data_IF_633117074516
#
_entry.id   IF_633117074516
#
_cell.length_a   1.000
_cell.length_b   1.000
_cell.length_c   1.000
_cell.angle_alpha   90.00
_cell.angle_beta   90.00
_cell.angle_gamma   90.00
#
_symmetry.space_group_name_H-M   'P 1'
#
loop_
_entity.id
_entity.type
_entity.pdbx_description
1 polymer ?
#
# COMPACT_ATOMS: atom_id res chain seq x y z
N UNK A 1 -47.18 -22.39 49.17
CA UNK A 1 -46.75 -22.44 48.11
C UNK A 1 -44.58 -21.90 48.45
N UNK A 2 -44.39 -22.53 49.23
CA UNK A 2 -42.45 -22.62 48.85
C UNK A 2 -42.13 -23.97 48.85
N UNK A 3 -42.66 -24.61 48.93
CA UNK A 3 -42.88 -26.10 48.76
C UNK A 3 -42.06 -26.28 46.97
N UNK A 4 -42.95 -25.80 46.43
CA UNK A 4 -42.81 -25.97 45.00
C UNK A 4 -41.63 -25.20 44.65
N UNK A 5 -40.64 -24.30 45.31
CA UNK A 5 -39.57 -23.64 44.93
C UNK A 5 -38.43 -24.68 45.42
N UNK A 6 -38.44 -25.22 46.15
CA UNK A 6 -37.47 -26.35 47.10
C UNK A 6 -37.23 -27.39 45.42
N UNK A 7 -38.16 -27.78 45.49
CA UNK A 7 -38.52 -29.17 44.50
C UNK A 7 -37.60 -28.77 43.21
N UNK A 8 -36.89 -27.51 42.75
CA UNK A 8 -36.63 -27.16 41.27
C UNK A 8 -34.96 -26.89 41.70
N UNK A 9 -34.65 -26.75 43.14
CA UNK A 9 -33.00 -26.47 43.49
C UNK A 9 -32.76 -27.91 44.20
N UNK A 10 -33.54 -29.52 44.11
CA UNK A 10 -32.77 -30.54 44.33
C UNK A 10 -31.97 -30.78 43.08
N UNK A 11 -31.44 -30.06 42.01
CA UNK A 11 -30.54 -30.74 41.09
C UNK A 11 -29.15 -29.58 41.78
N UNK A 12 -29.42 -28.63 42.09
CA UNK A 12 -28.50 -27.62 42.36
C UNK A 12 -27.15 -28.15 43.92
N UNK A 13 -26.01 -28.47 43.06
CA UNK A 13 -25.24 -28.83 43.72
C UNK A 13 -24.51 -27.95 44.65
N UNK A 14 -25.48 -28.13 45.81
CA UNK A 14 -25.55 -26.86 47.34
C UNK A 14 -23.71 -26.84 47.47
N UNK A 15 -23.20 -27.97 47.53
CA UNK A 15 -21.83 -28.24 48.08
C UNK A 15 -20.80 -27.76 46.89
N UNK A 16 -21.25 -27.41 45.59
CA UNK A 16 -20.63 -26.74 44.83
C UNK A 16 -20.95 -25.34 45.54
N UNK A 17 -22.26 -24.96 45.90
CA UNK A 17 -22.49 -23.13 46.31
C UNK A 17 -21.57 -22.85 47.04
N UNK A 18 -21.71 -23.95 48.86
CA UNK A 18 -20.69 -23.59 49.74
C UNK A 18 -19.08 -23.43 49.32
N UNK A 19 -19.12 -23.96 48.59
CA UNK A 19 -17.07 -23.97 47.89
C UNK A 19 -17.53 -22.66 47.28
N UNK A 20 -18.15 -21.76 46.64
CA UNK A 20 -17.94 -20.73 45.96
C UNK A 20 -18.23 -19.37 46.90
N UNK A 21 -18.95 -20.08 47.91
CA UNK A 21 -19.30 -19.36 48.70
C UNK A 21 -18.01 -18.48 50.28
N UNK A 22 -17.70 -19.63 50.09
CA UNK A 22 -16.37 -19.81 51.29
C UNK A 22 -15.61 -19.17 50.11
N UNK A 23 -15.07 -19.96 49.06
CA UNK A 23 -13.84 -19.12 48.18
C UNK A 23 -13.93 -17.61 48.29
N UNK A 24 -15.78 -17.05 48.22
CA UNK A 24 -15.51 -15.60 48.14
C UNK A 24 -15.23 -14.72 49.54
N UNK A 25 -15.64 -15.82 50.58
CA UNK A 25 -15.74 -15.31 52.05
C UNK A 25 -14.41 -15.46 52.23
N UNK A 26 -13.41 -16.58 52.06
CA UNK A 26 -12.03 -16.67 52.29
C UNK A 26 -11.00 -15.25 51.50
N UNK A 27 -11.78 -14.87 50.35
CA UNK A 27 -11.18 -13.49 49.83
C UNK A 27 -11.87 -11.97 49.31
N UNK A 28 -12.94 -12.59 50.84
CA UNK A 28 -13.81 -11.10 50.61
C UNK A 28 -13.01 -9.44 50.66
N UNK A 29 -11.94 -9.75 50.99
CA UNK A 29 -11.29 -7.99 51.19
C UNK A 29 -11.33 -7.59 49.53
N UNK A 30 -10.29 -8.79 49.07
CA UNK A 30 -10.12 -8.46 46.92
C UNK A 30 -10.98 -8.84 46.16
N UNK A 31 -12.16 -9.57 47.01
CA UNK A 31 -13.74 -9.07 46.56
C UNK A 31 -14.42 -7.89 46.20
N UNK A 32 -14.70 -7.48 47.86
CA UNK A 32 -14.71 -6.02 47.84
C UNK A 32 -13.61 -4.43 47.30
N UNK A 33 -12.69 -4.75 47.25
CA UNK A 33 -12.19 -3.80 46.38
C UNK A 33 -12.05 -4.19 45.08
N UNK A 34 -12.44 -5.08 44.44
CA UNK A 34 -12.68 -5.26 42.69
C UNK A 34 -14.25 -4.50 42.95
N UNK A 35 -14.76 -5.26 43.76
CA UNK A 35 -16.27 -4.42 43.40
C UNK A 35 -16.36 -3.09 43.64
N UNK A 36 -15.66 -2.22 44.49
CA UNK A 36 -15.08 -0.64 44.78
C UNK A 36 -14.54 -0.37 43.09
N UNK A 37 -13.68 -1.27 42.72
CA UNK A 37 -12.60 -0.22 41.69
C UNK A 37 -13.23 -0.60 40.49
N UNK A 38 -13.91 -1.79 40.32
CA UNK A 38 -14.97 -2.45 38.92
C UNK A 38 -15.18 -1.23 38.21
N UNK A 39 -16.31 -0.66 38.65
CA UNK A 39 -17.12 0.89 37.61
C UNK A 39 -16.01 1.78 37.14
N UNK A 40 -14.88 2.11 38.12
CA UNK A 40 -14.03 3.14 37.70
C UNK A 40 -12.70 2.26 36.90
N UNK A 41 -12.64 1.25 37.00
CA UNK A 41 -11.69 0.05 35.76
C UNK A 41 -12.62 0.07 34.82
N UNK A 42 -14.01 -0.02 33.76
CA UNK A 42 -14.87 -0.46 33.62
C UNK A 42 -15.11 1.11 32.91
N UNK A 43 -14.87 2.37 33.32
CA UNK A 43 -14.84 3.52 32.73
C UNK A 43 -13.83 3.65 32.07
N UNK A 44 -12.55 3.92 32.88
CA UNK A 44 -11.07 3.87 32.20
C UNK A 44 -10.96 2.99 30.77
N UNK A 45 -11.36 1.56 31.14
CA UNK A 45 -11.15 0.84 30.11
C UNK A 45 -12.22 0.98 28.47
N UNK A 46 -13.40 1.71 29.15
CA UNK A 46 -14.35 2.02 28.27
C UNK A 46 -13.70 3.47 27.01
N UNK A 47 -13.10 4.49 28.44
CA UNK A 47 -12.95 5.38 27.50
C UNK A 47 -11.86 5.21 26.27
N UNK A 48 -10.50 4.33 26.98
CA UNK A 48 -9.36 3.75 26.59
C UNK A 48 -9.92 3.79 25.20
N UNK A 49 -10.28 2.28 25.47
CA UNK A 49 -11.56 1.29 24.03
C UNK A 49 -12.02 2.41 22.96
N UNK A 50 -12.77 3.46 23.56
CA UNK A 50 -13.17 4.69 22.78
C UNK A 50 -12.56 5.17 22.10
N UNK A 51 -11.22 5.67 23.03
CA UNK A 51 -10.20 6.72 22.33
C UNK A 51 -9.47 5.52 21.23
N UNK A 52 -9.34 4.48 21.19
CA UNK A 52 -8.66 3.38 20.52
C UNK A 52 -9.34 3.52 18.90
N UNK A 53 -10.77 3.00 19.41
CA UNK A 53 -11.78 3.47 18.00
C UNK A 53 -11.45 4.85 16.68
N UNK A 54 -11.73 5.57 18.06
CA UNK A 54 -11.64 7.10 17.13
C UNK A 54 -10.42 7.58 16.54
N UNK A 55 -9.04 6.98 17.33
CA UNK A 55 -8.13 6.77 16.47
C UNK A 55 -8.16 5.47 15.41
N UNK A 56 -8.56 4.80 15.53
CA UNK A 56 -8.85 3.86 13.90
C UNK A 56 -9.54 4.41 13.27
N UNK A 57 -10.47 5.31 13.29
CA UNK A 57 -11.23 6.17 12.35
C UNK A 57 -10.59 7.12 11.96
N UNK A 58 -9.76 8.03 12.46
CA UNK A 58 -8.69 8.93 11.96
C UNK A 58 -7.75 8.16 11.00
N UNK A 59 -7.28 7.16 11.31
CA UNK A 59 -6.08 6.38 10.86
C UNK A 59 -6.95 5.93 9.06
N UNK A 60 -8.32 5.36 9.49
CA UNK A 60 -8.62 5.26 8.43
C UNK A 60 -8.73 5.93 7.03
N UNK A 61 -9.64 7.41 7.68
CA UNK A 61 -9.89 8.70 6.81
C UNK A 61 -8.41 8.97 6.17
N UNK A 62 -7.71 8.98 6.55
CA UNK A 62 -6.56 9.24 5.50
C UNK A 62 -6.07 7.86 4.63
N UNK A 63 -6.22 6.48 4.83
CA UNK A 63 -6.22 6.03 4.24
C UNK A 63 -6.97 5.61 2.83
N UNK A 64 -8.41 6.26 3.12
CA UNK A 64 -9.64 5.72 2.35
C UNK A 64 -10.00 7.17 1.97
N UNK A 65 -9.74 8.31 2.26
CA UNK A 65 -10.18 9.63 2.02
C UNK A 65 -11.37 10.10 3.18
N UNK A 66 -12.17 10.98 2.80
CA UNK A 66 -12.91 11.21 3.78
C UNK A 66 -13.74 11.72 2.95
N UNK A 67 -15.16 12.21 3.65
CA UNK A 67 -16.71 12.73 2.45
C UNK A 67 -16.88 13.96 2.60
N UNK A 68 -15.49 15.07 3.07
CA UNK A 68 -14.95 16.37 3.04
C UNK A 68 -14.16 16.22 1.18
N UNK A 69 -13.90 15.19 0.69
CA UNK A 69 -13.01 15.25 -0.56
C UNK A 69 -11.48 15.65 -0.26
N UNK A 70 -11.17 15.16 1.13
CA UNK A 70 -9.44 15.57 1.16
C UNK A 70 -8.76 14.07 0.31
N UNK A 71 -7.93 14.09 -0.61
CA UNK A 71 -7.34 13.05 -1.01
C UNK A 71 -6.86 11.79 0.05
N UNK A 72 -7.32 10.58 -0.29
CA UNK A 72 -7.10 9.41 0.41
C UNK A 72 -5.24 9.03 0.14
N UNK A 73 -4.92 8.01 0.84
CA UNK A 73 -3.81 7.55 0.44
C UNK A 73 -3.81 6.79 -1.01
N UNK A 74 -5.19 6.36 -1.33
CA UNK A 74 -5.41 5.73 -2.59
C UNK A 74 -5.23 6.52 -4.04
N UNK A 75 -6.05 7.82 -3.40
CA UNK A 75 -6.28 8.87 -4.47
C UNK A 75 -4.73 9.14 -5.05
N UNK A 76 -4.15 9.27 -3.82
CA UNK A 76 -2.26 10.25 -4.46
C UNK A 76 -1.19 9.32 -4.71
N UNK A 77 -1.53 7.70 -4.83
CA UNK A 77 -1.09 6.59 -5.43
C UNK A 77 -1.62 6.34 -6.74
N UNK A 78 -2.94 6.71 -6.90
CA UNK A 78 -3.69 6.93 -8.80
C UNK A 78 -3.16 7.84 -9.44
N UNK A 79 -2.94 9.21 -8.60
CA UNK A 79 -2.42 10.30 -9.35
C UNK A 79 -1.13 10.14 -9.66
N UNK A 80 -0.22 9.83 -8.52
CA UNK A 80 1.49 9.51 -8.97
C UNK A 80 1.54 8.25 -10.11
N UNK A 81 0.22 7.54 -10.50
CA UNK A 81 0.70 6.18 -11.41
C UNK A 81 -0.02 6.85 -12.96
N UNK A 82 -1.02 8.03 -12.73
CA UNK A 82 -1.06 8.74 -13.37
C UNK A 82 -0.14 9.55 -14.60
N UNK A 83 0.56 10.21 -13.59
CA UNK A 83 2.07 11.42 -13.60
C UNK A 83 3.00 10.35 -14.26
N UNK A 84 2.75 8.52 -14.02
CA UNK A 84 4.02 7.79 -14.68
C UNK A 84 3.72 7.55 -16.01
N UNK A 85 2.23 7.10 -16.15
CA UNK A 85 1.96 6.84 -17.62
C UNK A 85 2.03 8.12 -18.55
N UNK A 86 1.50 9.02 -17.90
CA UNK A 86 2.03 10.62 -18.66
C UNK A 86 3.64 10.54 -19.51
N UNK A 87 4.25 10.60 -18.10
CA UNK A 87 5.64 10.26 -18.50
C UNK A 87 6.28 9.13 -19.57
N UNK A 88 5.54 8.00 -19.36
CA UNK A 88 6.06 7.03 -20.31
C UNK A 88 5.59 7.43 -21.71
N UNK A 89 4.43 7.93 -21.95
CA UNK A 89 3.97 8.66 -23.22
C UNK A 89 4.73 9.79 -24.00
N UNK A 90 5.44 10.54 -22.88
CA UNK A 90 6.74 11.71 -23.39
C UNK A 90 7.78 10.44 -23.72
N UNK A 91 8.63 9.98 -22.87
CA UNK A 91 9.12 8.78 -23.34
C UNK A 91 9.31 8.40 -24.72
N UNK A 92 8.21 7.86 -24.88
CA UNK A 92 7.97 7.14 -26.25
C UNK A 92 7.99 7.90 -27.28
N UNK A 93 7.35 9.09 -27.44
CA UNK A 93 7.43 9.69 -28.28
C UNK A 93 9.07 10.68 -28.57
N UNK A 94 9.40 10.69 -27.20
CA UNK A 94 10.92 11.18 -27.49
C UNK A 94 11.98 10.00 -28.21
N UNK A 95 11.36 8.55 -27.90
CA UNK A 95 12.10 7.27 -28.22
C UNK A 95 11.92 7.52 -29.70
N UNK A 96 10.63 7.77 -30.04
CA UNK A 96 10.00 7.22 -31.80
C UNK A 96 11.01 8.95 -32.24
N UNK A 97 11.04 9.94 -31.93
CA UNK A 97 11.89 10.89 -32.72
C UNK A 97 13.54 10.95 -32.58
N UNK A 98 14.07 9.95 -31.49
CA UNK A 98 15.60 9.37 -31.52
C UNK A 98 15.47 9.00 -32.93
N UNK A 99 14.71 7.44 -32.92
CA UNK A 99 14.82 6.80 -34.08
C UNK A 99 14.90 7.35 -35.64
N UNK A 100 13.77 7.83 -35.87
CA UNK A 100 13.75 8.61 -36.89
C UNK A 100 14.61 9.26 -37.20
N UNK A 101 15.43 9.53 -36.26
CA UNK A 101 16.74 11.08 -36.45
C UNK A 101 18.04 10.33 -36.69
N UNK A 102 18.29 8.78 -35.70
CA UNK A 102 19.10 8.28 -36.08
C UNK A 102 18.60 7.10 -37.87
N UNK A 103 17.42 7.16 -38.25
CA UNK A 103 17.56 6.74 -39.67
C UNK A 103 17.86 7.32 -40.49
N UNK A 104 17.30 9.20 -40.16
CA UNK A 104 17.74 9.75 -41.48
C UNK A 104 19.30 10.27 -41.20
N UNK A 105 20.18 10.08 -40.21
CA UNK A 105 21.72 9.97 -40.46
C UNK A 105 22.07 8.70 -40.80
N UNK A 106 21.57 7.73 -40.83
CA UNK A 106 21.94 6.62 -41.73
C UNK A 106 21.72 6.55 -43.21
N UNK A 107 20.99 7.95 -43.72
CA UNK A 107 21.00 8.27 -45.15
C UNK A 107 21.94 8.57 -45.26
N UNK A 108 22.55 9.43 -44.83
CA UNK A 108 23.74 10.66 -45.13
C UNK A 108 25.11 9.32 -45.35
N UNK A 109 25.02 9.57 -46.90
CA UNK A 109 26.64 8.60 -47.53
C UNK A 109 26.79 9.56 -48.30
N UNK A 110 28.01 9.19 -48.28
CA UNK A 110 29.36 10.27 -49.38
C UNK A 110 30.27 8.91 -49.66
N UNK A 111 30.10 9.30 -51.39
CA UNK A 111 31.35 8.53 -52.05
C UNK A 111 32.37 8.42 -51.49
N UNK A 112 32.61 7.20 -51.52
CA UNK A 112 34.16 6.66 -50.99
C UNK A 112 35.21 6.44 -52.00
N UNK A 113 36.33 6.90 -52.11
CA UNK A 113 37.11 6.44 -53.30
C UNK A 113 38.42 5.64 -52.45
N UNK A 114 38.35 4.29 -52.64
CA UNK A 114 39.75 3.79 -52.25
C UNK A 114 40.41 3.17 -53.21
N UNK A 115 41.98 3.20 -53.72
CA UNK A 115 42.70 2.85 -54.41
C UNK A 115 42.91 1.52 -54.45
N UNK A 116 42.75 0.88 -55.55
CA UNK A 116 43.17 -0.72 -55.38
C UNK A 116 44.65 -0.76 -55.37
N UNK A 117 45.25 -1.57 -55.23
CA UNK A 117 46.65 -1.37 -55.69
C UNK A 117 46.99 -3.29 -55.77
N UNK A 118 47.90 -3.36 -57.05
CA UNK A 118 48.30 -4.44 -57.37
C UNK A 118 49.80 -4.98 -57.45
N UNK A 119 50.23 -5.88 -56.71
CA UNK A 119 52.23 -5.78 -56.76
C UNK A 119 52.27 -6.51 -57.91
N UNK A 120 53.76 -5.52 -58.30
CA UNK A 120 54.50 -5.51 -59.42
C UNK A 120 55.71 -5.31 -59.06
N UNK A 121 56.46 -7.09 -59.09
CA UNK A 121 57.95 -7.01 -58.97
C UNK A 121 58.20 -6.31 -57.31
N UNK A 122 57.83 -6.47 -56.12
CA UNK A 122 57.61 -5.84 -54.53
C UNK A 122 57.13 -4.18 -55.07
N UNK A 123 56.72 -3.95 -55.74
CA UNK A 123 56.49 -2.66 -55.79
C UNK A 123 54.69 -2.59 -55.67
N UNK A 124 53.91 -1.63 -55.30
CA UNK A 124 52.75 -1.54 -55.04
C UNK A 124 52.24 -0.23 -55.22
N UNK A 125 51.28 -0.90 -56.69
CA UNK A 125 51.13 0.48 -58.12
C UNK A 125 49.55 0.32 -58.21
N UNK A 126 49.07 1.37 -58.57
CA UNK A 126 47.75 1.78 -58.09
C UNK A 126 46.78 0.96 -59.46
N UNK A 127 46.17 0.01 -59.38
CA UNK A 127 45.73 -0.20 -60.36
C UNK A 127 44.48 0.04 -60.82
N UNK A 128 43.82 0.47 -60.20
CA UNK A 128 42.47 1.56 -59.90
C UNK A 128 41.73 2.02 -58.86
N UNK A 129 40.66 2.32 -58.91
CA UNK A 129 40.32 2.79 -57.99
C UNK A 129 38.57 2.59 -57.76
N UNK A 130 38.85 2.27 -55.92
CA UNK A 130 37.17 1.46 -55.82
C UNK A 130 36.42 2.62 -55.58
N UNK A 131 35.14 2.59 -56.13
CA UNK A 131 34.25 3.87 -55.86
C UNK A 131 32.97 3.10 -55.25
N UNK A 132 33.02 3.36 -53.93
CA UNK A 132 31.80 3.00 -52.93
C UNK A 132 30.98 4.24 -52.07
N UNK A 133 30.50 4.03 -51.49
CA UNK A 133 29.58 4.33 -50.27
C UNK A 133 30.14 4.25 -48.93
N UNK A 134 30.27 5.29 -48.11
CA UNK A 134 30.46 4.96 -46.97
C UNK A 134 29.31 5.86 -45.95
N UNK A 135 28.63 5.75 -45.31
CA UNK A 135 27.93 6.23 -44.22
C UNK A 135 29.13 7.12 -42.89
N UNK A 136 28.78 8.37 -42.88
CA UNK A 136 29.88 9.27 -42.46
C UNK A 136 29.00 9.38 -40.78
N UNK A 137 27.97 8.80 -40.72
CA UNK A 137 27.39 9.11 -39.22
C UNK A 137 26.94 7.58 -38.82
N UNK A 138 27.29 6.43 -39.31
CA UNK A 138 26.19 5.10 -38.75
C UNK A 138 26.97 5.60 -37.20
N UNK A 139 27.62 5.31 -36.82
CA UNK A 139 27.94 5.28 -35.01
C UNK A 139 27.24 6.27 -34.47
N UNK A 140 26.58 6.76 -35.12
CA UNK A 140 25.85 8.07 -34.47
C UNK A 140 24.44 7.62 -34.71
N UNK A 141 24.09 7.39 -35.87
CA UNK A 141 22.97 6.75 -36.36
C UNK A 141 22.31 5.11 -35.01
N UNK A 142 23.43 4.49 -35.03
CA UNK A 142 23.70 3.27 -33.81
C UNK A 142 23.05 3.50 -32.53
N UNK A 143 23.93 4.44 -31.78
CA UNK A 143 23.97 5.31 -30.85
C UNK A 143 22.40 5.51 -30.16
N UNK A 144 21.87 6.49 -31.33
CA UNK A 144 20.50 6.94 -31.52
C UNK A 144 19.26 5.73 -31.24
N UNK A 145 19.72 4.70 -32.23
CA UNK A 145 18.96 3.42 -32.04
C UNK A 145 18.93 3.05 -30.70
N UNK A 146 19.92 2.62 -30.16
CA UNK A 146 20.47 2.02 -29.05
C UNK A 146 19.87 3.15 -27.70
N UNK A 147 19.75 4.31 -28.03
CA UNK A 147 19.49 5.48 -27.46
C UNK A 147 17.54 5.00 -27.24
N UNK A 148 17.22 4.86 -28.36
CA UNK A 148 15.64 4.36 -28.34
C UNK A 148 15.41 3.99 -27.64
N UNK A 149 16.13 2.55 -28.08
CA UNK A 149 15.27 0.99 -27.49
C UNK A 149 15.85 0.93 -25.88
N UNK A 150 16.78 1.71 -25.29
CA UNK A 150 16.50 1.89 -23.89
C UNK A 150 15.70 2.79 -22.92
N UNK A 151 15.75 3.96 -23.94
CA UNK A 151 13.99 4.66 -23.55
C UNK A 151 12.29 3.99 -23.66
N UNK A 152 12.22 3.90 -24.43
CA UNK A 152 11.21 2.04 -25.07
C UNK A 152 11.26 1.40 -23.39
N UNK A 153 12.47 0.94 -23.23
CA UNK A 153 12.70 0.33 -21.97
C UNK A 153 12.07 0.82 -20.55
N UNK A 154 12.85 1.90 -20.41
CA UNK A 154 12.30 2.81 -19.49
C UNK A 154 10.85 3.47 -18.77
N UNK A 155 10.57 3.56 -20.37
CA UNK A 155 9.39 3.61 -20.47
C UNK A 155 8.11 2.63 -19.75
N UNK A 156 8.59 1.55 -20.51
CA UNK A 156 7.58 -0.02 -19.94
C UNK A 156 8.35 -0.07 -18.36
N UNK A 157 9.23 0.09 -18.03
CA UNK A 157 9.41 -0.14 -16.32
C UNK A 157 8.62 1.07 -15.22
N UNK A 158 8.19 2.15 -15.85
CA UNK A 158 7.69 3.20 -15.54
C UNK A 158 6.19 2.81 -15.26
N UNK A 159 5.57 2.46 -16.21
CA UNK A 159 4.03 1.93 -16.77
C UNK A 159 3.99 0.50 -15.52
N UNK A 160 4.84 -0.50 -15.36
CA UNK A 160 5.06 -1.14 -14.42
C UNK A 160 4.89 -0.65 -12.88
N UNK A 161 5.77 0.31 -12.78
CA UNK A 161 5.40 1.12 -11.43
C UNK A 161 3.96 1.86 -11.35
N UNK A 162 3.54 2.57 -12.64
CA UNK A 162 2.20 2.56 -12.43
C UNK A 162 1.56 1.70 -11.74
N UNK A 163 1.16 0.70 -12.27
CA UNK A 163 0.13 -0.51 -12.14
C UNK A 163 0.33 -0.45 -10.63
N UNK A 164 1.98 -1.19 -10.07
CA UNK A 164 2.06 -1.18 -9.00
C UNK A 164 1.80 -0.20 -7.80
N UNK A 165 1.29 0.79 -7.99
CA UNK A 165 1.48 2.59 -7.73
C UNK A 165 -0.28 1.97 -7.33
N UNK A 166 -0.97 1.87 -8.28
CA UNK A 166 -2.64 1.44 -8.20
C UNK A 166 -2.81 0.57 -7.55
N UNK A 167 -2.31 -0.47 -7.84
CA UNK A 167 -2.48 -1.92 -6.82
C UNK A 167 -2.48 -1.67 -5.44
N UNK A 168 -1.00 -0.88 -4.75
CA UNK A 168 -1.00 -0.35 -3.67
C UNK A 168 -2.07 0.66 -3.11
N UNK A 169 -2.49 1.49 -3.93
CA UNK A 169 -3.70 2.27 -3.75
C UNK A 169 -5.31 1.84 -3.33
N UNK A 170 -5.31 0.74 -4.20
CA UNK A 170 -6.46 -0.30 -3.89
C UNK A 170 -6.32 -0.90 -2.28
N UNK A 171 -5.27 -1.85 -2.46
CA UNK A 171 -4.89 -1.94 -0.88
C UNK A 171 -4.80 -1.10 -0.08
N UNK A 172 -4.19 0.28 0.10
CA UNK A 172 -4.43 1.00 1.06
C UNK A 172 -5.99 1.54 1.34
N UNK A 173 -6.80 2.06 0.47
CA UNK A 173 -8.36 2.09 0.49
C UNK A 173 -8.82 1.00 1.21
N UNK A 174 -8.40 -0.36 0.75
CA UNK A 174 -9.68 -1.62 1.24
C UNK A 174 -8.82 -1.55 3.34
N UNK A 175 -7.57 -1.32 3.26
CA UNK A 175 -7.40 -1.53 4.67
C UNK A 175 -8.02 0.07 5.42
N UNK A 176 -8.30 0.89 4.83
CA UNK A 176 -8.81 2.02 5.59
C UNK A 176 -10.21 1.61 5.78
N UNK A 177 -10.82 1.08 4.99
CA UNK A 177 -12.20 0.67 5.18
C UNK A 177 -12.21 -0.06 6.19
N UNK A 178 -11.23 -1.18 6.37
CA UNK A 178 -11.18 -2.52 7.53
C UNK A 178 -11.01 -1.65 8.95
N UNK A 179 -10.05 -0.40 9.15
CA UNK A 179 -10.10 -0.20 9.81
C UNK A 179 -10.86 0.55 10.11
N UNK A 180 -12.03 1.95 9.51
CA UNK A 180 -12.85 2.43 9.62
C UNK A 180 -13.57 0.92 10.42
N UNK A 181 -13.97 0.00 10.16
CA UNK A 181 -14.88 -0.94 10.58
C UNK A 181 -14.57 -1.13 12.20
N UNK A 182 -13.24 -1.86 12.47
CA UNK A 182 -12.43 -1.86 13.71
C UNK A 182 -12.99 -0.57 14.50
N UNK A 183 -12.70 0.08 14.08
CA UNK A 183 -12.52 1.66 14.54
C UNK A 183 -14.01 2.09 15.37
N UNK A 184 -15.11 1.74 14.49
CA UNK A 184 -16.55 1.37 15.05
C UNK A 184 -16.98 0.37 15.84
N UNK A 185 -16.63 -0.88 15.52
CA UNK A 185 -16.27 -1.62 16.90
C UNK A 185 -16.18 -1.52 18.08
N UNK A 186 -14.77 -0.71 18.16
CA UNK A 186 -14.27 -0.17 19.56
C UNK A 186 -15.02 0.39 19.83
N UNK A 187 -15.64 1.68 19.77
CA UNK A 187 -16.42 2.79 19.75
C UNK A 187 -17.70 2.04 20.62
N UNK A 188 -18.29 1.36 19.89
CA UNK A 188 -19.29 0.44 20.50
C UNK A 188 -18.78 -0.36 21.37
N UNK A 189 -17.69 -1.17 21.68
CA UNK A 189 -17.39 -1.86 22.97
C UNK A 189 -17.36 -0.73 24.04
N UNK A 190 -16.22 0.19 23.69
CA UNK A 190 -16.03 1.59 25.03
C UNK A 190 -17.09 1.92 25.78
N UNK A 191 -18.47 2.65 24.64
CA UNK A 191 -19.74 2.82 25.02
C UNK A 191 -20.35 1.61 25.63
N UNK A 192 -20.21 0.38 25.39
CA UNK A 192 -21.23 -0.37 25.80
C UNK A 192 -20.07 -0.85 27.95
N UNK A 193 -19.06 -1.05 27.78
CA UNK A 193 -17.98 -1.17 28.97
C UNK A 193 -18.23 0.32 29.77
N UNK A 194 -19.11 1.50 29.08
CA UNK A 194 -18.93 2.82 30.18
C UNK A 194 -20.70 2.67 30.77
N UNK A 195 -21.69 1.95 29.89
CA UNK A 195 -23.02 1.57 29.87
C UNK A 195 -22.98 0.98 31.36
N UNK A 196 -22.02 -0.15 31.22
CA UNK A 196 -21.79 -1.10 32.51
C UNK A 196 -21.38 -0.55 33.66
N UNK A 197 -20.26 0.62 33.52
CA UNK A 197 -20.02 1.36 34.89
C UNK A 197 -21.38 2.24 35.46
N UNK A 198 -21.88 2.47 34.30
CA UNK A 198 -23.19 3.32 34.95
C UNK A 198 -24.55 2.73 35.17
N UNK A 199 -24.86 1.33 35.46
CA UNK A 199 -25.68 1.18 35.49
C UNK A 199 -25.99 0.69 37.59
N UNK A 200 -27.06 1.07 37.81
CA UNK A 200 -27.43 1.49 39.41
C UNK A 200 -27.01 0.35 40.33
N UNK A 201 -26.35 -0.25 39.78
CA UNK A 201 -25.67 -1.52 40.77
C UNK A 201 -24.20 -1.07 41.02
N UNK A 202 -23.82 -0.18 40.51
CA UNK A 202 -22.27 -0.02 40.94
C UNK A 202 -21.91 1.36 41.77
N UNK A 203 -22.99 2.11 41.75
CA UNK A 203 -22.91 3.57 41.93
C UNK A 203 -23.53 3.65 43.23
N UNK A 204 -23.98 2.60 43.78
CA UNK A 204 -24.95 3.10 45.19
C UNK A 204 -23.84 2.58 46.34
N UNK A 205 -22.92 3.55 47.13
CA UNK A 205 -23.06 4.15 48.40
C UNK A 205 -22.54 5.23 48.37
#
# INVERSE_FOLDING_TARGET
>A
MFNKIFDRFDDFDVEKVVEVVNLVWNNREKFMDLVENLPKLLQETGESIESAGSSAMKASTFLSGDAKGSPSAGDISTLAANALDSCQDEISAAAKIMENLGEELDKIRIPSIKPKYMDLMGNKIISGLDIGEEGIMDNAADRLKHGSDRMEKIGKDLRLVATNLRDLGGVLTETGKDLNDVGVQLKSSGGTLRSLSDLKGFTKK
#
